data_IF_911790155023
#
_entry.id   IF_911790155023
#
_cell.length_a   1.000
_cell.length_b   1.000
_cell.length_c   1.000
_cell.angle_alpha   90.00
_cell.angle_beta   90.00
_cell.angle_gamma   90.00
#
_symmetry.space_group_name_H-M   'P 1'
#
loop_
_entity.id
_entity.type
_entity.pdbx_description
1 polymer ?
#
# COMPACT_ATOMS: atom_id res chain seq x y z
N UNK A 1 -33.53 28.15 -10.70
CA UNK A 1 -32.64 27.15 -11.45
C UNK A 1 -32.27 26.87 -10.00
N UNK A 2 -32.29 25.15 -10.36
CA UNK A 2 -31.98 24.45 -8.72
C UNK A 2 -30.23 24.39 -9.37
N UNK A 3 -29.33 24.08 -8.20
CA UNK A 3 -28.39 23.32 -8.04
C UNK A 3 -28.49 22.45 -7.35
N UNK A 4 -28.43 21.80 -8.51
CA UNK A 4 -28.29 19.73 -7.62
C UNK A 4 -26.65 19.93 -7.44
N UNK A 5 -26.46 19.75 -6.34
CA UNK A 5 -25.43 19.23 -5.15
C UNK A 5 -24.95 17.45 -5.63
N UNK A 6 -23.72 17.72 -6.47
CA UNK A 6 -23.03 16.85 -6.35
C UNK A 6 -22.17 16.10 -4.92
N UNK A 7 -22.58 14.89 -4.91
CA UNK A 7 -22.41 14.72 -3.24
C UNK A 7 -21.20 13.61 -3.16
N UNK A 8 -20.95 13.69 -4.48
CA UNK A 8 -20.26 12.03 -4.51
C UNK A 8 -18.16 12.65 -4.28
N UNK A 9 -17.64 13.53 -3.94
CA UNK A 9 -16.07 13.86 -4.07
C UNK A 9 -15.37 14.71 -3.18
N UNK A 10 -15.78 14.44 -1.42
CA UNK A 10 -15.21 14.84 -1.10
C UNK A 10 -13.97 14.44 -0.50
N UNK A 11 -13.28 13.59 -0.74
CA UNK A 11 -12.42 12.17 -0.59
C UNK A 11 -11.19 12.52 -1.87
N UNK A 12 -11.65 13.52 -2.64
CA UNK A 12 -10.70 13.22 -3.79
C UNK A 12 -10.17 14.71 -4.66
N UNK A 13 -10.29 15.40 -3.98
CA UNK A 13 -10.66 16.83 -4.66
C UNK A 13 -9.19 17.69 -4.76
N UNK A 14 -7.73 17.32 -4.49
CA UNK A 14 -6.77 17.58 -4.91
C UNK A 14 -5.87 17.25 -5.72
N UNK A 15 -6.38 16.42 -6.87
CA UNK A 15 -5.70 15.62 -8.03
C UNK A 15 -6.02 16.16 -9.22
N UNK A 16 -7.16 17.31 -9.45
CA UNK A 16 -7.94 17.49 -10.85
C UNK A 16 -7.38 19.19 -11.15
N UNK A 17 -6.26 19.39 -10.53
CA UNK A 17 -5.47 21.09 -11.37
C UNK A 17 -4.34 20.92 -11.57
N UNK A 18 -3.73 19.63 -12.04
CA UNK A 18 -2.22 19.84 -12.61
C UNK A 18 -1.98 19.36 -14.40
N UNK A 19 -2.22 20.26 -14.66
CA UNK A 19 -2.26 20.53 -16.40
C UNK A 19 -0.69 21.11 -16.94
N UNK A 20 -0.01 21.42 -15.86
CA UNK A 20 1.41 21.88 -15.73
C UNK A 20 2.01 21.00 -14.96
N UNK A 21 2.53 19.81 -14.74
CA UNK A 21 3.65 19.37 -13.81
C UNK A 21 5.25 19.64 -15.21
N UNK A 22 5.80 20.48 -14.35
CA UNK A 22 6.80 20.00 -15.19
C UNK A 22 7.62 19.34 -14.65
N UNK A 23 8.52 18.18 -15.23
CA UNK A 23 9.61 16.77 -14.37
C UNK A 23 10.30 17.59 -13.48
N UNK A 24 9.77 17.22 -11.91
CA UNK A 24 10.01 17.36 -10.76
C UNK A 24 11.47 16.32 -10.81
N UNK A 25 12.78 16.80 -10.99
CA UNK A 25 13.63 15.78 -10.97
C UNK A 25 14.15 15.39 -9.80
N UNK A 26 13.58 14.59 -9.25
CA UNK A 26 14.43 13.61 -8.21
C UNK A 26 15.94 13.60 -8.14
N UNK A 27 16.39 14.08 -7.32
CA UNK A 27 18.00 13.94 -6.98
C UNK A 27 18.33 12.58 -6.54
N UNK A 28 17.82 11.54 -6.91
CA UNK A 28 18.09 10.22 -6.22
C UNK A 28 18.85 9.12 -7.70
N UNK A 29 19.40 9.93 -8.69
CA UNK A 29 19.99 9.32 -9.67
C UNK A 29 21.59 9.16 -10.18
N UNK A 30 22.27 8.31 -9.50
CA UNK A 30 23.52 8.08 -9.00
C UNK A 30 23.75 6.74 -9.61
N UNK A 31 24.61 6.37 -10.27
CA UNK A 31 25.58 5.28 -10.99
C UNK A 31 25.46 3.52 -10.77
N UNK A 32 25.20 2.98 -11.13
CA UNK A 32 25.27 1.40 -11.53
C UNK A 32 26.56 0.78 -11.69
N UNK A 33 26.65 0.11 -10.52
CA UNK A 33 28.16 -1.21 -10.89
C UNK A 33 27.73 -2.22 -10.65
N UNK A 34 27.44 -3.29 -10.80
CA UNK A 34 27.84 -4.28 -10.49
C UNK A 34 28.93 -5.26 -10.52
N UNK A 35 28.81 -6.14 -9.37
CA UNK A 35 30.26 -7.54 -8.99
C UNK A 35 29.46 -8.26 -7.96
N UNK A 36 30.04 -9.54 -7.95
CA UNK A 36 29.06 -10.92 -7.79
C UNK A 36 29.24 -11.99 -6.35
N UNK A 37 28.24 -12.61 -6.62
CA UNK A 37 28.02 -13.95 -6.01
C UNK A 37 28.72 -15.01 -5.69
N UNK A 38 28.92 -15.46 -4.86
CA UNK A 38 29.66 -16.93 -3.90
C UNK A 38 28.31 -17.40 -2.99
N UNK A 39 28.09 -18.72 -2.61
CA UNK A 39 27.18 -19.55 -2.29
C UNK A 39 27.61 -20.45 -1.24
N UNK A 40 26.52 -20.78 -0.12
CA UNK A 40 26.41 -21.95 0.72
C UNK A 40 25.34 -21.95 1.68
N UNK A 41 24.45 -22.85 2.33
CA UNK A 41 24.62 -24.10 1.95
C UNK A 41 23.15 -24.66 3.07
N UNK A 42 22.58 -25.52 2.63
CA UNK A 42 20.98 -25.79 3.28
C UNK A 42 21.58 -26.57 4.59
N UNK A 43 20.73 -26.83 5.14
CA UNK A 43 20.65 -27.38 6.08
C UNK A 43 19.21 -28.08 6.70
N UNK A 44 18.58 -29.09 6.51
CA UNK A 44 17.43 -29.69 7.11
C UNK A 44 17.25 -30.05 7.82
N UNK A 45 15.90 -29.67 8.89
CA UNK A 45 15.42 -30.50 10.20
C UNK A 45 13.79 -30.09 10.56
N UNK A 46 13.67 -31.55 10.64
CA UNK A 46 12.21 -32.17 10.45
C UNK A 46 11.42 -32.06 11.52
N UNK A 47 9.97 -31.27 10.82
CA UNK A 47 8.66 -31.02 11.58
C UNK A 47 7.93 -32.20 11.97
N UNK A 48 7.75 -32.02 13.55
CA UNK A 48 6.71 -32.07 14.01
C UNK A 48 5.47 -31.17 14.48
N UNK A 49 4.55 -31.95 13.95
CA UNK A 49 3.62 -30.93 14.36
C UNK A 49 2.61 -31.72 15.25
N UNK A 50 2.35 -30.96 16.74
CA UNK A 50 1.04 -31.05 17.37
C UNK A 50 0.10 -30.08 16.82
N UNK A 51 -1.13 -30.54 17.25
CA UNK A 51 -2.54 -29.80 16.82
C UNK A 51 -2.40 -28.93 18.68
N UNK A 52 -2.26 -27.92 18.34
CA UNK A 52 -3.13 -26.88 19.38
C UNK A 52 -2.94 -25.27 18.95
N UNK A 53 -4.38 -24.50 19.28
CA UNK A 53 -5.00 -24.21 18.75
C UNK A 53 -4.43 -22.41 18.50
N UNK A 54 -4.96 -22.24 17.31
CA UNK A 54 -4.32 -20.41 16.50
C UNK A 54 -4.40 -19.66 17.30
N UNK A 55 -3.66 -19.61 18.90
CA UNK A 55 -3.41 -18.49 19.40
C UNK A 55 -2.09 -17.64 18.04
N UNK A 56 -2.06 -16.84 17.62
CA UNK A 56 -0.84 -15.95 16.70
C UNK A 56 0.01 -15.65 17.14
N UNK A 57 0.77 -16.81 16.84
CA UNK A 57 2.21 -16.89 17.57
C UNK A 57 2.78 -15.42 17.00
N UNK A 58 3.12 -14.88 18.16
CA UNK A 58 4.16 -13.56 18.23
C UNK A 58 5.55 -14.22 17.68
N UNK A 59 5.36 -14.16 16.08
CA UNK A 59 6.42 -13.98 15.47
C UNK A 59 7.69 -12.41 15.72
N UNK A 60 9.01 -12.34 15.67
CA UNK A 60 10.17 -11.50 15.66
C UNK A 60 9.47 -11.03 13.92
N UNK A 61 9.42 -9.69 14.06
CA UNK A 61 9.10 -8.99 13.24
C UNK A 61 10.28 -9.11 11.81
N UNK A 62 9.64 -9.66 10.58
CA UNK A 62 10.34 -9.66 9.64
C UNK A 62 11.28 -8.56 8.99
N UNK A 63 12.55 -8.58 8.89
CA UNK A 63 13.63 -7.97 8.33
C UNK A 63 13.63 -7.81 6.47
N UNK A 64 13.18 -6.37 6.28
CA UNK A 64 12.64 -6.61 4.81
C UNK A 64 14.05 -5.28 4.05
N UNK A 65 14.57 -6.37 3.92
CA UNK A 65 16.40 -5.94 3.29
C UNK A 65 16.48 -5.49 1.95
N UNK A 66 15.50 -6.08 0.83
CA UNK A 66 15.19 -6.03 -0.31
C UNK A 66 14.17 -5.85 -0.98
N UNK A 67 13.83 -5.40 -2.58
CA UNK A 67 12.01 -6.10 -2.72
C UNK A 67 11.89 -6.99 -2.82
N UNK A 68 12.70 -8.02 -2.95
CA UNK A 68 11.40 -9.56 -2.91
C UNK A 68 10.91 -9.54 -1.08
N UNK A 69 11.72 -9.09 -0.21
CA UNK A 69 11.69 -9.28 1.25
C UNK A 69 9.99 -8.62 1.15
N UNK A 70 10.17 -7.14 1.32
CA UNK A 70 9.07 -6.11 1.11
C UNK A 70 7.82 -7.64 0.32
N UNK A 71 7.99 -7.98 -1.44
CA UNK A 71 6.95 -8.62 -1.83
C UNK A 71 6.21 -9.68 -1.06
N UNK A 72 7.05 -10.36 -0.51
CA UNK A 72 6.71 -11.76 -0.21
C UNK A 72 6.07 -11.60 1.24
N UNK A 73 6.22 -10.27 2.25
CA UNK A 73 5.66 -9.68 3.18
C UNK A 73 4.21 -9.04 2.76
N UNK A 74 4.02 -8.22 1.99
CA UNK A 74 3.10 -7.63 1.38
C UNK A 74 2.16 -8.47 1.55
N UNK A 75 2.61 -9.14 0.21
CA UNK A 75 1.39 -10.20 -0.84
C UNK A 75 0.17 -10.80 0.37
N UNK A 76 -1.14 -11.04 -0.50
CA UNK A 76 -2.25 -11.24 0.47
C UNK A 76 -3.34 -10.24 0.90
N UNK A 77 -3.61 -11.05 1.56
CA UNK A 77 -5.07 -9.55 2.13
C UNK A 77 -5.21 -9.25 3.50
N UNK A 78 -5.54 -8.12 3.70
CA UNK A 78 -4.91 -7.99 5.19
C UNK A 78 -6.40 -6.63 5.59
N UNK A 79 -6.85 -7.41 7.42
CA UNK A 79 -7.88 -6.11 7.37
C UNK A 79 -7.32 -4.98 7.35
N UNK A 80 -7.59 -3.98 7.52
CA UNK A 80 -6.92 -2.26 7.65
C UNK A 80 -8.40 -1.43 8.58
N UNK A 81 -7.37 -1.09 9.59
CA UNK A 81 -8.18 0.12 10.23
C UNK A 81 -7.40 1.59 10.14
N UNK A 82 -7.97 3.03 9.75
CA UNK A 82 -7.57 3.69 9.96
C UNK A 82 -7.93 5.36 10.13
N UNK A 83 -7.28 5.78 11.13
CA UNK A 83 -7.70 7.03 11.68
C UNK A 83 -7.42 8.62 10.82
N UNK A 84 -7.70 9.67 10.70
CA UNK A 84 -7.39 10.86 10.10
C UNK A 84 -7.95 11.91 10.83
N UNK A 85 -6.59 12.67 11.06
CA UNK A 85 -7.41 13.84 12.16
C UNK A 85 -6.68 15.10 11.51
N UNK A 86 -7.64 15.62 10.47
CA UNK A 86 -7.19 17.17 9.62
C UNK A 86 -7.50 18.33 10.07
N UNK A 87 -6.40 19.29 10.67
CA UNK A 87 -7.00 20.24 10.48
C UNK A 87 -6.79 21.42 9.69
N UNK A 88 -6.65 21.23 8.55
CA UNK A 88 -6.83 22.33 7.21
C UNK A 88 -7.12 20.65 5.94
N UNK A 89 -8.42 20.62 5.83
CA UNK A 89 -8.28 20.24 4.59
C UNK A 89 -8.78 18.28 4.93
N UNK A 90 -9.76 17.87 5.03
CA UNK A 90 -9.94 16.45 4.77
C UNK A 90 -10.61 15.82 6.12
N UNK A 91 -11.08 16.96 7.23
CA UNK A 91 -11.94 16.34 8.55
C UNK A 91 -11.32 15.51 9.59
N UNK A 92 -12.28 15.38 10.14
CA UNK A 92 -11.96 14.04 11.16
C UNK A 92 -12.60 12.73 10.74
N UNK A 93 -12.13 11.30 11.19
CA UNK A 93 -12.80 10.52 11.60
C UNK A 93 -12.14 8.80 11.25
N UNK A 94 -12.62 7.81 11.05
CA UNK A 94 -12.44 6.60 11.39
C UNK A 94 -12.92 5.76 9.62
N UNK A 95 -12.13 4.53 9.19
CA UNK A 95 -12.09 3.78 8.26
C UNK A 95 -11.76 2.53 9.01
N UNK A 96 -12.58 1.69 8.70
CA UNK A 96 -12.52 0.12 8.95
C UNK A 96 -12.84 -0.49 7.01
N UNK A 97 -11.86 -1.80 6.89
CA UNK A 97 -12.19 -2.11 5.50
C UNK A 97 -11.22 -2.69 5.72
N UNK A 98 -10.56 -3.48 4.15
CA UNK A 98 -9.66 -4.49 3.84
C UNK A 98 -8.76 -3.57 2.66
N UNK A 99 -7.30 -4.11 2.57
CA UNK A 99 -6.17 -4.17 1.69
C UNK A 99 -5.99 -5.30 0.99
N UNK A 100 -5.66 -5.41 -0.43
CA UNK A 100 -5.27 -6.66 -0.93
C UNK A 100 -3.98 -6.02 -1.80
N UNK A 101 -2.74 -6.93 -1.78
CA UNK A 101 -1.59 -6.94 -2.26
C UNK A 101 -1.53 -8.19 -3.08
N UNK A 102 -1.79 -7.98 -4.56
CA UNK A 102 -1.93 -8.98 -5.26
C UNK A 102 -0.71 -8.78 -6.41
N UNK A 103 -0.48 -9.50 -7.38
CA UNK A 103 0.78 -9.76 -8.13
C UNK A 103 0.05 -9.41 -9.64
N UNK A 104 0.82 -8.46 -10.35
CA UNK A 104 0.64 -8.23 -11.64
C UNK A 104 0.60 -9.25 -12.61
N UNK A 105 -0.59 -9.98 -13.28
CA UNK A 105 0.15 -10.63 -14.50
C UNK A 105 1.41 -10.56 -15.29
N UNK A 106 1.51 -9.05 -15.45
CA UNK A 106 2.39 -8.68 -16.64
C UNK A 106 3.58 -8.53 -16.15
N UNK A 107 3.80 -8.28 -14.63
CA UNK A 107 4.73 -8.27 -13.83
C UNK A 107 4.67 -8.79 -12.41
N UNK A 108 5.77 -10.16 -12.46
CA UNK A 108 5.82 -10.45 -10.86
C UNK A 108 6.64 -10.00 -10.20
N UNK A 109 7.16 -8.76 -10.07
CA UNK A 109 8.20 -8.09 -9.01
C UNK A 109 7.30 -6.52 -9.27
N UNK A 110 6.08 -6.71 -9.85
CA UNK A 110 5.15 -5.70 -9.42
C UNK A 110 3.88 -6.04 -8.26
N UNK A 111 3.88 -5.48 -7.49
CA UNK A 111 2.54 -5.53 -6.93
C UNK A 111 1.18 -4.55 -6.85
N UNK A 112 0.15 -4.86 -7.59
CA UNK A 112 -1.06 -4.36 -7.39
C UNK A 112 -1.75 -3.74 -5.82
N UNK A 113 -2.08 -3.14 -5.09
CA UNK A 113 -2.56 -2.35 -3.75
C UNK A 113 -4.12 -1.88 -4.15
N UNK A 114 -4.98 -2.51 -3.50
CA UNK A 114 -6.04 -2.44 -3.75
C UNK A 114 -6.88 -2.38 -2.33
N UNK A 115 -7.22 -0.74 -1.85
CA UNK A 115 -8.06 -0.34 -0.50
C UNK A 115 -9.51 -0.20 -0.76
N UNK A 116 -10.25 -0.88 0.11
CA UNK A 116 -11.27 -0.20 0.55
C UNK A 116 -11.70 -0.62 1.73
N UNK A 117 -12.78 0.33 1.76
CA UNK A 117 -13.99 -0.01 3.18
C UNK A 117 -14.93 1.20 3.57
N UNK A 118 -15.26 1.48 4.59
CA UNK A 118 -16.31 2.18 4.95
C UNK A 118 -16.25 3.48 5.75
N UNK A 119 -16.14 4.81 5.39
CA UNK A 119 -15.53 5.67 6.18
C UNK A 119 -16.57 6.39 7.13
N UNK A 120 -16.13 6.47 8.52
CA UNK A 120 -17.30 7.35 8.87
C UNK A 120 -16.25 8.64 9.73
N UNK A 121 -16.90 9.66 9.25
CA UNK A 121 -16.51 11.47 9.01
C UNK A 121 -17.40 11.72 9.58
N UNK A 122 -16.44 13.00 10.95
CA UNK A 122 -17.26 13.43 11.73
C UNK A 122 -18.40 14.45 10.75
N UNK A 123 -19.77 14.78 11.31
CA UNK A 123 -20.66 15.07 11.04
C UNK A 123 -21.52 14.47 10.04
N UNK A 124 -21.03 13.68 9.37
CA UNK A 124 -22.03 12.61 8.46
C UNK A 124 -22.63 11.31 9.33
N UNK A 125 -23.87 11.35 9.01
CA UNK A 125 -25.31 10.89 9.71
C UNK A 125 -24.75 9.05 9.04
N UNK A 126 -24.40 8.67 8.18
CA UNK A 126 -23.94 7.65 7.29
C UNK A 126 -22.48 7.35 6.86
N UNK A 127 -21.75 6.43 7.26
CA UNK A 127 -20.75 6.18 6.74
C UNK A 127 -20.27 5.79 5.13
N UNK A 128 -19.71 6.36 4.67
CA UNK A 128 -19.30 6.25 3.07
C UNK A 128 -18.37 5.48 2.66
N UNK A 129 -18.43 4.70 1.68
CA UNK A 129 -17.20 3.78 0.85
C UNK A 129 -16.25 4.76 0.26
N UNK A 130 -14.99 3.96 0.61
CA UNK A 130 -13.77 4.86 -0.13
C UNK A 130 -13.16 3.65 -0.97
N UNK A 131 -12.18 3.96 -1.08
CA UNK A 131 -11.65 3.08 -1.98
C UNK A 131 -10.11 3.87 -2.74
N UNK A 132 -8.66 3.23 -2.85
CA UNK A 132 -7.54 3.63 -3.08
C UNK A 132 -6.72 2.06 -3.93
N UNK A 133 -6.08 2.62 -5.00
CA UNK A 133 -4.96 2.20 -5.86
C UNK A 133 -3.89 2.37 -6.04
N UNK A 134 -2.60 1.49 -5.30
CA UNK A 134 -1.39 1.92 -5.64
C UNK A 134 -0.79 0.84 -6.28
N UNK A 135 0.47 1.09 -6.97
CA UNK A 135 1.11 -0.08 -7.31
C UNK A 135 2.97 0.24 -7.01
N UNK A 136 3.53 -1.02 -6.41
CA UNK A 136 4.86 -1.57 -5.60
C UNK A 136 5.68 -1.98 -6.61
N UNK A 137 6.33 -1.49 -7.09
CA UNK A 137 7.59 -1.84 -8.03
C UNK A 137 8.76 -2.44 -7.45
N UNK A 138 8.67 -3.65 -6.60
CA UNK A 138 9.66 -4.35 -5.61
C UNK A 138 10.60 -4.71 -7.37
N UNK A 139 10.35 -4.73 -8.32
CA UNK A 139 12.20 -5.05 -9.04
C UNK A 139 12.91 -3.77 -8.60
N UNK A 140 12.56 -2.44 -7.74
CA UNK A 140 13.84 -1.82 -7.42
C UNK A 140 14.01 -1.55 -6.31
N UNK A 141 15.15 -1.07 -5.71
CA UNK A 141 15.62 -1.12 -4.00
C UNK A 141 15.89 0.47 -4.35
N UNK A 142 15.51 1.31 -3.28
CA UNK A 142 14.11 1.20 -2.70
C UNK A 142 12.92 0.70 -3.35
N UNK A 143 11.83 -0.21 -2.62
CA UNK A 143 10.75 -0.65 -3.21
C UNK A 143 10.50 1.13 -3.78
N UNK A 144 9.85 1.64 -5.03
CA UNK A 144 8.87 2.37 -5.50
C UNK A 144 7.50 2.34 -5.62
N UNK A 145 6.61 3.46 -5.48
CA UNK A 145 5.58 3.43 -5.04
C UNK A 145 4.87 4.29 -5.81
N UNK A 146 4.11 3.97 -6.21
CA UNK A 146 3.30 4.39 -7.41
C UNK A 146 1.56 4.85 -7.64
N UNK A 147 1.30 6.31 -7.85
CA UNK A 147 -0.41 6.03 -7.88
C UNK A 147 -1.08 5.33 -8.83
N UNK A 148 -2.29 5.01 -8.90
CA UNK A 148 -2.87 4.46 -9.97
C UNK A 148 -3.90 5.44 -10.42
N UNK A 149 -4.07 6.32 -11.42
CA UNK A 149 -4.97 7.43 -11.75
C UNK A 149 -5.84 6.63 -12.59
N UNK A 150 -5.93 5.41 -13.15
CA UNK A 150 -6.99 5.22 -13.91
C UNK A 150 -7.03 3.32 -13.98
N UNK A 151 -7.95 2.72 -13.05
CA UNK A 151 -8.60 1.29 -13.63
C UNK A 151 -8.86 1.33 -14.73
N UNK A 152 -8.56 0.74 -15.63
CA UNK A 152 -9.02 0.13 -17.13
C UNK A 152 -10.24 -0.16 -17.00
N UNK A 153 -10.66 -1.46 -15.50
CA UNK A 153 -11.71 -2.01 -15.37
C UNK A 153 -12.81 -0.74 -15.01
N UNK A 154 -12.65 -0.12 -14.70
CA UNK A 154 -13.78 1.21 -14.10
C UNK A 154 -14.15 2.35 -14.70
N UNK A 155 -13.29 2.44 -15.99
CA UNK A 155 -13.32 3.25 -17.23
C UNK A 155 -13.70 4.73 -16.47
N UNK A 156 -13.07 5.14 -15.21
CA UNK A 156 -13.58 6.27 -14.19
C UNK A 156 -12.83 7.52 -14.45
N UNK A 157 -11.27 7.04 -14.85
CA UNK A 157 -10.98 8.08 -15.32
C UNK A 157 -10.49 8.43 -16.26
N UNK A 158 -10.45 9.61 -17.10
CA UNK A 158 -9.70 9.76 -18.83
C UNK A 158 -8.42 10.84 -18.51
N UNK A 159 -8.50 11.43 -17.61
CA UNK A 159 -7.92 12.99 -16.84
C UNK A 159 -6.45 12.68 -17.36
N UNK A 160 -5.48 11.55 -17.86
CA UNK A 160 -4.12 11.30 -17.44
C UNK A 160 -3.60 10.51 -19.13
N UNK A 161 -4.95 9.89 -19.59
CA UNK A 161 -4.23 9.40 -20.61
C UNK A 161 -3.72 9.44 -21.83
N UNK A 162 -3.22 11.21 -21.86
CA UNK A 162 -2.33 11.76 -22.80
C UNK A 162 -0.74 11.53 -21.96
N UNK A 163 -0.75 11.42 -20.86
CA UNK A 163 1.01 11.28 -20.32
C UNK A 163 1.30 9.83 -20.26
N UNK A 164 2.52 9.31 -20.45
CA UNK A 164 3.41 8.34 -20.49
C UNK A 164 3.35 7.46 -19.52
N UNK A 165 2.52 6.35 -19.43
CA UNK A 165 2.79 5.60 -18.02
C UNK A 165 4.15 5.42 -17.78
N UNK A 166 4.77 5.49 -16.07
CA UNK A 166 6.00 5.02 -16.17
C UNK A 166 6.39 3.74 -16.33
N UNK A 167 4.84 2.73 -15.58
CA UNK A 167 4.87 1.39 -16.31
C UNK A 167 4.02 1.21 -16.95
N UNK A 168 4.38 1.22 -18.74
CA UNK A 168 4.04 1.45 -19.52
C UNK A 168 3.31 -0.48 -19.74
N UNK A 169 3.59 -1.20 -19.30
CA UNK A 169 3.21 -2.67 -19.41
C UNK A 169 2.24 -2.73 -18.26
N UNK A 170 2.10 -1.90 -17.72
CA UNK A 170 0.70 -1.98 -16.54
C UNK A 170 -0.31 -1.68 -17.76
N UNK A 171 -1.71 -2.40 -17.57
CA UNK A 171 -3.08 -1.73 -18.10
C UNK A 171 -3.65 -0.31 -17.42
N UNK A 172 -2.59 -0.02 -16.47
CA UNK A 172 -3.20 1.50 -15.72
C UNK A 172 -2.28 2.68 -16.37
N UNK A 173 -2.76 3.74 -15.41
CA UNK A 173 -1.64 5.10 -15.95
C UNK A 173 -1.32 5.38 -14.36
N UNK A 174 0.07 4.87 -14.35
CA UNK A 174 0.89 5.55 -13.03
C UNK A 174 1.80 6.54 -13.25
N UNK A 175 1.70 7.19 -11.97
CA UNK A 175 2.53 8.39 -11.61
C UNK A 175 3.46 8.00 -10.25
N UNK A 176 4.54 8.36 -10.35
CA UNK A 176 5.57 7.98 -8.99
C UNK A 176 5.22 8.98 -8.22
N UNK A 177 4.60 8.48 -6.87
CA UNK A 177 4.64 8.26 -5.54
C UNK A 177 5.54 8.54 -4.86
N UNK A 178 6.50 7.71 -4.14
CA UNK A 178 7.28 7.46 -3.42
C UNK A 178 8.59 6.84 -3.35
N UNK A 179 9.15 6.60 -2.71
CA UNK A 179 10.55 5.14 -2.65
C UNK A 179 10.25 5.02 -0.96
N UNK A 180 10.36 3.66 -0.42
CA UNK A 180 10.50 3.03 0.88
C UNK A 180 11.79 2.44 1.22
N UNK A 181 12.40 3.29 1.55
CA UNK A 181 13.97 2.99 1.88
C UNK A 181 13.68 2.11 3.19
N UNK A 182 13.65 1.04 3.29
CA UNK A 182 13.94 -0.17 4.62
C UNK A 182 15.58 -0.14 5.17
N UNK A 183 15.48 0.07 5.91
CA UNK A 183 16.65 0.03 6.49
C UNK A 183 18.33 1.16 6.76
N UNK A 184 17.61 2.37 6.26
CA UNK A 184 18.59 3.18 6.34
C UNK A 184 18.60 4.10 7.62
N UNK A 185 17.32 3.70 8.46
CA UNK A 185 17.63 4.24 9.99
C UNK A 185 18.13 4.14 10.92
N UNK A 186 19.47 5.08 11.41
CA UNK A 186 20.27 4.58 12.25
C UNK A 186 20.18 3.60 13.37
N UNK A 187 19.21 3.05 14.02
CA UNK A 187 18.64 2.61 15.15
C UNK A 187 18.69 0.85 14.49
N UNK A 188 19.95 0.47 14.45
CA UNK A 188 20.54 -0.48 14.22
C UNK A 188 19.62 -1.58 15.39
N UNK A 189 19.37 -1.28 16.49
CA UNK A 189 19.29 -2.07 18.00
C UNK A 189 17.52 -2.74 17.58
N UNK A 190 16.73 -1.49 16.73
CA UNK A 190 15.19 -2.46 16.62
C UNK A 190 15.41 -3.33 15.56
N UNK A 191 14.97 -5.16 16.12
CA UNK A 191 14.28 -5.50 14.72
C UNK A 191 13.05 -5.85 13.82
N UNK A 192 12.40 -4.36 14.05
CA UNK A 192 11.89 -3.75 13.10
C UNK A 192 11.86 -3.25 11.72
N UNK A 193 11.32 -3.32 10.63
CA UNK A 193 11.51 -2.74 9.75
C UNK A 193 10.80 -1.40 9.83
N UNK A 194 11.51 -0.41 9.09
CA UNK A 194 10.60 0.67 9.08
C UNK A 194 11.45 1.34 7.81
N UNK A 195 10.52 2.15 6.62
CA UNK A 195 10.97 3.13 6.07
C UNK A 195 10.47 4.64 6.16
N UNK A 196 10.91 5.24 5.93
CA UNK A 196 10.27 6.51 6.52
C UNK A 196 10.60 7.44 4.89
N UNK A 197 9.88 8.48 4.53
CA UNK A 197 10.49 9.00 3.10
C UNK A 197 9.29 10.97 3.26
N UNK A 198 9.51 11.68 2.53
CA UNK A 198 8.83 13.01 2.20
C UNK A 198 8.49 13.18 1.10
N UNK A 199 7.23 13.89 0.81
CA UNK A 199 7.30 13.47 -0.89
C UNK A 199 6.13 15.00 -1.02
N UNK A 200 6.75 16.17 -1.62
CA UNK A 200 6.18 17.51 -1.93
C UNK A 200 4.89 17.20 -2.61
N UNK A 201 3.93 17.60 -2.30
CA UNK A 201 3.06 17.81 -3.40
C UNK A 201 2.09 19.05 -3.51
N UNK A 202 2.80 19.93 -4.51
CA UNK A 202 2.59 21.53 -4.79
C UNK A 202 3.66 22.23 -3.67
N UNK A 203 2.49 22.61 -2.77
CA UNK A 203 2.48 23.27 -1.36
C UNK A 203 2.74 22.99 0.11
N UNK A 204 2.27 21.47 -0.12
CA UNK A 204 1.78 20.55 1.06
C UNK A 204 2.90 19.22 0.95
N UNK A 205 3.85 19.63 1.99
CA UNK A 205 5.10 18.07 2.72
C UNK A 205 4.10 17.13 2.98
N UNK A 206 4.43 16.18 2.43
CA UNK A 206 3.57 15.05 3.11
C UNK A 206 4.90 13.96 3.79
N UNK A 207 4.87 13.43 4.73
CA UNK A 207 5.91 12.58 5.26
C UNK A 207 4.73 10.88 5.79
N UNK A 208 5.48 10.30 5.51
CA UNK A 208 5.10 8.94 5.81
C UNK A 208 6.09 8.28 6.26
N UNK A 209 5.75 6.69 7.38
CA UNK A 209 6.12 6.21 8.14
C UNK A 209 5.23 4.55 7.69
N UNK A 210 6.24 3.65 7.19
CA UNK A 210 5.71 2.18 7.29
C UNK A 210 6.84 1.43 8.43
N UNK A 211 5.90 0.64 9.16
CA UNK A 211 6.47 0.40 10.28
C UNK A 211 5.94 -1.15 10.39
N UNK A 212 6.95 -2.38 9.92
CA UNK A 212 6.56 -3.72 10.39
C UNK A 212 6.83 -3.80 11.79
N UNK A 213 5.35 -4.45 12.38
CA UNK A 213 5.19 -4.72 13.77
C UNK A 213 5.59 -5.93 14.13
N UNK A 214 5.00 -6.94 12.80
CA UNK A 214 5.04 -8.69 13.13
C UNK A 214 5.17 -9.04 11.65
N UNK A 215 4.94 -10.29 11.84
CA UNK A 215 4.68 -11.11 10.05
C UNK A 215 3.41 -10.80 9.66
N UNK A 216 2.23 -10.47 10.39
CA UNK A 216 0.65 -10.27 10.37
C UNK A 216 0.65 -8.87 10.96
N UNK A 217 1.24 -7.76 11.13
CA UNK A 217 0.85 -6.82 11.62
C UNK A 217 2.35 -5.68 11.11
N UNK A 218 1.91 -4.65 10.63
CA UNK A 218 2.25 -3.21 9.87
C UNK A 218 1.32 -2.31 9.99
N UNK A 219 2.29 -0.88 10.37
CA UNK A 219 1.43 0.02 10.30
C UNK A 219 2.19 0.85 9.49
N UNK A 220 1.23 2.18 8.65
CA UNK A 220 1.48 3.23 7.62
C UNK A 220 0.92 4.58 8.20
N UNK A 221 1.68 5.53 9.13
CA UNK A 221 1.50 7.04 9.36
C UNK A 221 1.62 7.69 8.43
N UNK A 222 1.04 8.84 8.53
CA UNK A 222 1.19 9.58 7.72
C UNK A 222 0.78 11.28 8.08
N UNK A 223 1.92 12.18 8.25
CA UNK A 223 1.53 13.42 8.45
C UNK A 223 1.61 14.43 7.27
N UNK A 224 0.33 15.33 6.81
CA UNK A 224 1.06 16.45 6.07
C UNK A 224 0.89 18.40 6.66
N UNK A 225 2.21 19.17 6.38
CA UNK A 225 1.87 20.01 6.43
C UNK A 225 1.90 21.06 5.05
N UNK A 226 1.18 21.97 5.54
CA UNK A 226 1.05 23.26 4.31
C UNK A 226 -0.43 23.62 4.41
N UNK A 227 0.07 24.52 3.53
CA UNK A 227 -1.47 25.65 3.31
C UNK A 227 -2.76 24.86 2.44
N UNK A 228 -2.98 23.44 1.99
CA UNK A 228 -4.08 23.27 1.66
C UNK A 228 -4.26 22.12 2.59
N UNK A 229 -3.49 21.65 3.03
CA UNK A 229 -3.68 20.12 4.13
C UNK A 229 -2.65 20.40 5.24
N UNK A 230 -3.18 19.89 6.37
CA UNK A 230 -2.19 20.07 7.57
C UNK A 230 -3.25 18.89 8.61
N UNK A 231 -2.77 17.74 8.86
CA UNK A 231 -3.22 16.93 10.03
C UNK A 231 -2.30 15.10 9.63
N UNK A 232 -2.97 14.06 10.25
CA UNK A 232 -2.34 12.81 10.16
C UNK A 232 -3.32 11.77 9.58
N UNK A 233 -2.73 10.38 9.42
CA UNK A 233 -3.75 9.92 9.03
C UNK A 233 -2.03 8.34 10.03
N UNK A 234 -3.32 7.49 10.65
CA UNK A 234 -2.48 6.04 11.39
C UNK A 234 -3.65 5.44 10.68
N UNK A 235 -2.79 3.95 9.83
CA UNK A 235 -3.43 3.00 9.31
C UNK A 235 -2.78 1.88 10.04
N UNK A 236 -3.33 1.14 10.41
CA UNK A 236 -3.16 -0.32 10.74
C UNK A 236 -3.00 -1.61 10.19
N UNK A 237 -2.65 -2.75 9.43
CA UNK A 237 -3.17 -3.39 8.83
C UNK A 237 -2.41 -5.10 9.24
N UNK A 238 -3.51 -5.74 9.56
CA UNK A 238 -3.44 -7.35 10.01
C UNK A 238 -3.87 -7.83 8.66
N UNK A 239 -2.99 -9.26 9.00
CA UNK A 239 -2.94 -10.15 7.99
C UNK A 239 -4.30 -11.03 8.13
N UNK A 240 -4.83 -11.53 7.39
CA UNK A 240 -6.41 -11.98 7.10
C UNK A 240 -5.52 -13.59 6.97
N UNK A 241 -6.18 -14.43 7.54
CA UNK A 241 -5.76 -15.69 7.46
C UNK A 241 -6.30 -16.14 6.70
N UNK A 242 -5.56 -16.54 5.30
CA UNK A 242 -5.96 -17.26 3.91
C UNK A 242 -7.90 -17.74 4.70
N UNK A 243 -8.50 -17.96 4.04
CA UNK A 243 -9.40 -18.73 3.93
C UNK A 243 -9.60 -20.04 3.39
N UNK A 244 -9.53 -20.69 4.45
CA UNK A 244 -9.40 -22.55 4.11
C UNK A 244 -10.27 -22.74 3.15
N UNK A 245 -9.47 -23.05 1.82
CA UNK A 245 -10.77 -23.64 0.98
C UNK A 245 -11.36 -24.83 1.89
N UNK A 246 -12.90 -24.99 1.33
CA UNK A 246 -13.42 -25.92 1.53
C UNK A 246 -13.02 -26.85 1.42
N UNK A 247 -12.61 -27.56 2.19
CA UNK A 247 -12.38 -29.29 1.90
C UNK A 247 -13.20 -29.92 0.68
N UNK A 248 -12.93 -29.94 -0.04
CA UNK A 248 -13.55 -30.37 -1.91
C UNK A 248 -13.83 -31.95 -1.90
N UNK A 249 -12.90 -32.77 -0.17
CA UNK A 249 -13.08 -34.07 -0.11
C UNK A 249 -14.95 -34.66 0.62
N UNK A 250 -15.47 -33.53 0.78
CA UNK A 250 -17.09 -33.93 1.20
C UNK A 250 -17.79 -33.70 0.62
N UNK A 251 -17.87 -33.56 -0.90
CA UNK A 251 -18.88 -34.02 -1.54
C UNK A 251 -19.03 -35.09 -2.46
N UNK A 252 -19.90 -36.01 -1.55
CA UNK A 252 -20.61 -36.80 -1.15
C UNK A 252 -21.21 -37.10 -2.60
N UNK A 253 -20.80 -38.06 -3.82
CA UNK A 253 -21.44 -37.68 -5.03
C UNK A 253 -22.93 -38.26 -4.88
N UNK A 254 -23.91 -37.81 -5.61
CA UNK A 254 -25.70 -37.78 -5.56
C UNK A 254 -25.38 -39.28 -6.21
N UNK A 255 -26.30 -40.19 -5.52
CA UNK A 255 -26.14 -41.91 -5.34
C UNK A 255 -27.44 -41.49 -6.74
N UNK A 256 -26.84 -41.79 -7.74
CA UNK A 256 -27.63 -42.11 -8.99
C UNK A 256 -28.85 -43.77 -8.58
#
# INVERSE_FOLDING_TARGET
MQHQQCTTCHLCHLCHLCHVCHPCQSPYQRDRRAGPSGPKRQSRSRILWGLQGVEAMAGAAPRLINGEAVRAFLLGRWAMSKTFDYRIGGGRGTMEGFATFTETPQRCDVLMYEERGAVQLEGLAKPVEAYRLYCFNTGRWPVEVYFVDDDAKTQRSVTKKHLPSILPELACHTSFFVPLPFGESPSEQSGSSEACFNHLCIEDLYSGQLLVRSPDLFEWNWSVTGPHKDGGIICSYRRMAEATAPDSSKLTPPRL
#
